data_IF_815297133802
#
_entry.id   IF_815297133802
#
_cell.length_a   1.000
_cell.length_b   1.000
_cell.length_c   1.000
_cell.angle_alpha   90.00
_cell.angle_beta   90.00
_cell.angle_gamma   90.00
#
_symmetry.space_group_name_H-M   'P 1'
#
loop_
_entity.id
_entity.type
_entity.pdbx_description
1 polymer ?
#
# COMPACT_ATOMS: atom_id res chain seq x y z
N UNK A 1 -16.19 12.42 11.21
CA UNK A 1 -15.74 13.57 10.66
C UNK A 1 -15.11 12.75 9.15
N UNK A 2 -15.04 13.53 7.70
CA UNK A 2 -14.39 13.04 6.83
C UNK A 2 -13.84 14.46 6.06
N UNK A 3 -13.51 14.30 4.79
CA UNK A 3 -13.20 15.49 3.98
C UNK A 3 -13.72 15.49 2.78
N UNK A 4 -14.43 17.13 2.35
CA UNK A 4 -15.02 17.14 0.69
C UNK A 4 -13.50 17.38 -0.12
N UNK A 5 -13.27 16.51 -0.86
CA UNK A 5 -12.21 16.62 -1.80
C UNK A 5 -12.15 18.13 -3.02
N UNK A 6 -13.46 18.35 -2.77
CA UNK A 6 -14.38 19.39 -3.92
C UNK A 6 -13.82 20.83 -3.36
N UNK A 7 -14.42 20.89 -1.97
CA UNK A 7 -14.20 22.20 -0.84
C UNK A 7 -13.37 22.40 -0.22
N UNK A 8 -12.42 21.40 -0.06
CA UNK A 8 -11.52 21.23 1.44
C UNK A 8 -11.76 21.26 2.44
N UNK A 9 -13.42 21.07 2.96
CA UNK A 9 -13.50 21.55 4.01
C UNK A 9 -13.59 19.75 4.74
N UNK A 10 -13.72 19.71 6.34
CA UNK A 10 -14.26 19.04 6.89
C UNK A 10 -16.28 18.86 6.81
N UNK A 11 -16.66 17.53 6.59
CA UNK A 11 -17.88 17.51 6.69
C UNK A 11 -18.49 15.84 7.71
N UNK A 12 -19.43 15.93 7.42
CA UNK A 12 -20.13 14.65 7.56
C UNK A 12 -20.34 13.07 6.81
N UNK A 13 -19.33 12.73 6.52
CA UNK A 13 -19.30 11.51 5.59
C UNK A 13 -20.61 10.73 5.41
N UNK A 14 -21.72 10.53 6.43
CA UNK A 14 -22.39 9.48 6.57
C UNK A 14 -23.95 10.65 5.99
N UNK A 15 -23.86 12.20 6.46
CA UNK A 15 -24.78 12.46 5.41
C UNK A 15 -24.78 12.50 4.21
N UNK A 16 -23.50 12.68 3.63
CA UNK A 16 -23.17 12.96 2.48
C UNK A 16 -23.43 11.47 1.42
N UNK A 17 -23.18 10.51 2.16
CA UNK A 17 -23.57 8.96 1.41
C UNK A 17 -22.18 8.41 1.12
N UNK A 18 -21.06 8.63 1.89
CA UNK A 18 -19.57 8.35 1.30
C UNK A 18 -19.57 7.49 2.48
N UNK A 19 -20.01 6.10 1.94
CA UNK A 19 -19.87 5.08 3.18
C UNK A 19 -18.64 3.72 2.80
N UNK A 20 -17.90 3.56 3.50
CA UNK A 20 -17.16 1.79 3.31
C UNK A 20 -17.44 1.06 3.85
N UNK A 21 -17.12 -0.35 3.85
CA UNK A 21 -17.23 -1.42 4.44
C UNK A 21 -16.39 -1.45 5.40
N UNK A 22 -16.91 -1.75 6.74
CA UNK A 22 -15.58 -1.77 7.92
C UNK A 22 -14.54 -2.84 7.42
N UNK A 23 -14.83 -3.78 7.26
CA UNK A 23 -14.09 -5.08 6.69
C UNK A 23 -12.93 -4.98 5.60
N UNK A 24 -13.39 -3.59 4.65
CA UNK A 24 -12.27 -3.35 3.97
C UNK A 24 -11.48 -2.69 4.30
N UNK A 25 -12.35 -1.72 5.32
CA UNK A 25 -10.46 -0.58 5.99
C UNK A 25 -9.87 -1.91 6.93
N UNK A 26 -10.36 -2.77 7.58
CA UNK A 26 -9.38 -3.51 7.80
C UNK A 26 -8.83 -4.49 7.88
N UNK A 27 -9.14 -5.45 6.50
CA UNK A 27 -8.33 -5.75 5.55
C UNK A 27 -7.25 -4.96 5.32
N UNK A 28 -7.29 -3.49 4.30
CA UNK A 28 -6.35 -2.69 4.21
C UNK A 28 -5.10 -2.62 5.29
N UNK A 29 -5.68 -2.60 6.63
CA UNK A 29 -4.57 -2.46 7.56
C UNK A 29 -3.72 -3.43 7.94
N UNK A 30 -4.37 -4.98 7.99
CA UNK A 30 -3.71 -6.05 7.92
C UNK A 30 -2.54 -6.44 6.70
N UNK A 31 -2.98 -5.97 5.71
CA UNK A 31 -2.11 -6.14 4.05
C UNK A 31 -0.83 -5.34 4.57
N UNK A 32 -1.43 -3.95 4.75
CA UNK A 32 -0.11 -3.10 5.13
C UNK A 32 0.75 -2.97 5.77
N UNK A 33 0.37 -3.97 6.96
CA UNK A 33 1.14 -4.04 8.28
C UNK A 33 1.72 -5.53 8.42
N UNK A 34 1.78 -6.48 7.19
CA UNK A 34 2.27 -7.62 7.08
C UNK A 34 2.95 -7.45 6.11
N UNK A 35 3.17 -6.54 5.01
CA UNK A 35 4.02 -6.02 4.29
C UNK A 35 5.07 -5.09 4.49
N UNK A 36 4.57 -4.18 5.54
CA UNK A 36 5.82 -3.45 6.19
C UNK A 36 6.96 -4.26 7.46
N UNK A 37 5.87 -4.91 8.16
CA UNK A 37 6.93 -5.65 8.74
C UNK A 37 7.34 -6.59 7.79
N UNK A 38 7.31 -7.20 6.32
CA UNK A 38 8.55 -7.67 5.96
C UNK A 38 9.43 -7.06 5.23
N UNK A 39 8.88 -5.75 4.96
CA UNK A 39 10.13 -5.09 4.09
C UNK A 39 10.81 -4.94 5.12
N UNK A 40 10.54 -4.34 6.40
CA UNK A 40 11.61 -3.48 7.47
C UNK A 40 12.38 -5.49 8.27
N UNK A 41 11.98 -6.30 7.96
CA UNK A 41 12.99 -7.55 8.31
C UNK A 41 14.18 -7.73 7.21
N UNK A 42 13.89 -6.84 6.33
CA UNK A 42 15.23 -7.33 4.98
C UNK A 42 16.48 -6.56 5.91
N UNK A 43 17.31 -7.67 5.83
CA UNK A 43 18.50 -6.81 6.10
C UNK A 43 19.71 -6.39 5.05
N UNK A 44 19.25 -7.29 3.94
CA UNK A 44 20.24 -7.26 2.47
C UNK A 44 19.49 -7.55 1.70
N UNK A 45 19.61 -6.93 0.12
CA UNK A 45 18.99 -7.32 -0.99
C UNK A 45 20.42 -7.28 -2.49
N UNK A 46 20.60 -8.87 -2.10
CA UNK A 46 21.50 -8.88 -3.29
C UNK A 46 20.26 -9.08 -4.46
N UNK A 47 21.47 -8.50 -5.71
CA UNK A 47 20.85 -8.84 -6.98
C UNK A 47 21.72 -9.26 -8.20
N UNK A 48 21.24 -10.16 -8.87
CA UNK A 48 22.74 -10.64 -9.46
C UNK A 48 21.99 -10.16 -10.93
N UNK A 49 22.84 -9.71 -11.53
CA UNK A 49 22.84 -9.55 -13.37
C UNK A 49 22.72 -11.13 -13.97
N UNK A 50 22.84 -11.26 -15.11
CA UNK A 50 22.56 -12.22 -15.51
C UNK A 50 23.67 -11.99 -16.64
N UNK A 51 24.85 -13.05 -16.38
CA UNK A 51 26.15 -13.12 -17.02
C UNK A 51 25.27 -13.05 -18.86
N UNK A 52 26.13 -12.29 -19.54
CA UNK A 52 25.79 -12.28 -20.77
C UNK A 52 26.60 -13.13 -21.17
N UNK A 53 25.93 -14.63 -21.78
CA UNK A 53 26.30 -15.89 -22.50
C UNK A 53 27.11 -15.63 -23.42
N UNK A 54 28.03 -15.07 -23.91
CA UNK A 54 27.93 -14.45 -25.15
C UNK A 54 29.91 -14.67 -25.38
N UNK A 55 30.05 -15.53 -26.18
CA UNK A 55 31.81 -15.44 -26.71
C UNK A 55 32.81 -16.44 -25.35
N UNK A 56 32.70 -17.64 -25.87
CA UNK A 56 34.03 -18.16 -26.46
C UNK A 56 33.77 -19.51 -27.35
N UNK A 57 34.41 -19.25 -28.68
CA UNK A 57 34.26 -19.92 -29.84
C UNK A 57 35.45 -21.88 -29.13
#
# INVERSE_FOLDING_TARGET
MGLDLTKGVIRNNLEHGVIEPAMSKVKIIQFATEAAITIVRIDDMIKLDKEESGQEE
#
